data_IF_107658372276
#
_entry.id   IF_107658372276
#
_cell.length_a   1.000
_cell.length_b   1.000
_cell.length_c   1.000
_cell.angle_alpha   90.00
_cell.angle_beta   90.00
_cell.angle_gamma   90.00
#
_symmetry.space_group_name_H-M   'P 1'
#
loop_
_entity.id
_entity.type
_entity.pdbx_description
1 polymer ?
#
# COMPACT_ATOMS: atom_id res chain seq x y z
N UNK A 1 6.12 -2.96 1.76
CA UNK A 1 5.08 -2.41 2.29
C UNK A 1 4.20 -3.04 3.52
N UNK A 2 3.95 -2.21 4.72
CA UNK A 2 3.50 -2.59 5.76
C UNK A 2 2.31 -3.80 5.58
N UNK A 3 2.19 -4.69 6.78
CA UNK A 3 1.03 -6.04 6.46
C UNK A 3 -0.48 -5.16 7.35
N UNK A 4 -1.40 -6.04 6.61
CA UNK A 4 -3.00 -5.50 7.21
C UNK A 4 -3.00 -5.02 8.81
N UNK A 5 -2.60 -5.81 9.78
CA UNK A 5 -2.03 -6.04 11.36
C UNK A 5 -0.99 -4.18 11.60
N UNK A 6 -0.39 -4.20 10.96
CA UNK A 6 0.57 -3.07 11.44
C UNK A 6 -0.38 -1.50 10.58
N UNK A 7 -1.41 -1.78 9.35
CA UNK A 7 -2.14 -0.95 9.34
C UNK A 7 -3.47 -0.68 9.94
N UNK A 8 -4.18 -1.46 10.44
CA UNK A 8 -4.92 -2.01 11.45
C UNK A 8 -4.96 -0.92 12.97
N UNK A 9 -3.26 -1.29 13.30
CA UNK A 9 -3.05 -0.55 14.77
C UNK A 9 -2.75 0.91 14.51
N UNK A 10 -2.41 1.32 13.09
CA UNK A 10 -2.39 2.83 12.69
C UNK A 10 -3.38 3.89 12.86
N UNK A 11 -3.09 5.08 13.41
CA UNK A 11 -4.35 5.92 12.99
C UNK A 11 -4.85 6.84 11.97
N UNK A 12 -6.02 6.97 11.79
CA UNK A 12 -6.39 7.59 10.54
C UNK A 12 -5.17 8.43 10.16
N UNK A 13 -4.50 9.29 11.30
CA UNK A 13 -3.60 10.41 10.85
C UNK A 13 -2.24 9.74 9.93
N UNK A 14 -1.74 8.80 10.68
CA UNK A 14 -0.83 7.83 10.47
C UNK A 14 -1.11 7.25 8.53
N UNK A 15 -2.46 6.47 8.66
CA UNK A 15 -2.09 6.13 7.63
C UNK A 15 -2.44 7.11 6.00
N UNK A 16 -3.21 8.21 6.87
CA UNK A 16 -2.87 9.48 5.27
C UNK A 16 -2.18 9.62 5.30
N UNK A 17 -1.01 9.91 6.42
CA UNK A 17 0.01 9.98 5.96
C UNK A 17 1.26 8.81 5.39
N UNK A 18 1.11 7.74 5.49
CA UNK A 18 1.81 6.81 4.86
C UNK A 18 1.26 6.92 3.43
N UNK A 19 -0.06 7.30 3.00
CA UNK A 19 -0.15 7.43 1.51
C UNK A 19 0.47 8.29 1.16
N UNK A 20 0.74 9.43 1.44
CA UNK A 20 1.24 10.50 0.96
C UNK A 20 2.59 10.56 0.81
N UNK A 21 3.34 9.99 1.94
CA UNK A 21 4.66 9.26 1.59
C UNK A 21 5.39 8.46 0.97
N UNK A 22 4.37 7.51 0.55
CA UNK A 22 4.15 6.46 -0.73
C UNK A 22 4.06 6.97 -2.10
N UNK A 23 3.36 8.35 -1.98
CA UNK A 23 3.00 8.75 -3.61
C UNK A 23 1.50 7.73 -3.99
N UNK A 24 0.94 7.49 -3.19
CA UNK A 24 0.07 6.72 -3.32
C UNK A 24 -1.59 7.52 -4.01
N UNK A 25 -2.06 7.40 -4.77
CA UNK A 25 -3.40 8.45 -5.29
C UNK A 25 -4.44 8.18 -4.58
N UNK A 26 -5.08 8.21 -3.70
CA UNK A 26 -6.11 8.20 -2.85
C UNK A 26 -7.22 9.58 -3.09
N UNK A 27 -7.73 9.78 -4.19
CA UNK A 27 -9.20 10.64 -4.01
C UNK A 27 -9.98 11.14 -2.89
N UNK A 28 -10.34 11.87 -2.17
CA UNK A 28 -10.85 11.94 -1.17
C UNK A 28 -10.32 11.75 0.03
N UNK A 29 -8.92 11.23 0.21
CA UNK A 29 -8.02 11.17 1.85
C UNK A 29 -8.43 11.59 3.01
N UNK A 30 -9.08 12.71 2.90
CA UNK A 30 -9.22 13.70 4.03
C UNK A 30 -10.88 12.87 4.25
N UNK A 31 -11.98 12.68 3.05
CA UNK A 31 -13.39 11.99 3.79
C UNK A 31 -13.32 10.36 3.72
N UNK A 32 -12.23 9.36 3.29
CA UNK A 32 -12.34 8.21 3.63
C UNK A 32 -11.60 7.40 4.71
N UNK A 33 -12.76 6.39 5.43
CA UNK A 33 -12.58 5.76 6.22
C UNK A 33 -11.50 5.27 6.61
N UNK A 34 -11.03 5.01 7.49
CA UNK A 34 -10.04 3.81 8.28
C UNK A 34 -9.58 2.48 7.66
N UNK A 35 -11.05 2.16 7.30
CA UNK A 35 -11.04 0.83 7.03
C UNK A 35 -10.73 1.26 5.00
N UNK A 36 -11.28 2.01 4.33
CA UNK A 36 -10.94 1.76 3.18
C UNK A 36 -10.00 2.30 2.39
N UNK A 37 -9.17 2.69 4.05
CA UNK A 37 -7.28 3.33 3.47
C UNK A 37 -6.83 2.08 3.39
N UNK A 38 -6.97 1.21 4.20
CA UNK A 38 -6.58 -0.26 4.69
C UNK A 38 -6.93 -1.02 3.65
N UNK A 39 -7.76 -1.20 3.22
CA UNK A 39 -8.65 -1.88 1.84
C UNK A 39 -7.48 -1.44 0.79
N UNK A 40 -7.64 -0.48 -0.06
CA UNK A 40 -7.09 0.24 -0.64
C UNK A 40 -5.31 -0.34 -1.08
N UNK A 41 -4.55 0.11 0.28
CA UNK A 41 -3.58 -0.06 0.72
C UNK A 41 -3.24 -1.43 0.77
N UNK A 42 -3.93 -2.74 0.96
CA UNK A 42 -4.16 -3.86 0.57
C UNK A 42 -4.03 -4.17 -0.63
N UNK A 43 -4.96 -3.52 -1.55
CA UNK A 43 -5.22 -4.38 -3.09
C UNK A 43 -3.91 -3.75 -3.80
N UNK A 44 -3.00 -1.90 -3.61
CA UNK A 44 -1.90 -1.83 -3.89
C UNK A 44 -0.88 -2.77 -3.74
N UNK A 45 -0.82 -3.21 -2.65
CA UNK A 45 0.09 -4.09 -2.23
C UNK A 45 0.03 -5.52 -3.23
N UNK A 46 -1.01 -6.04 -2.96
CA UNK A 46 -1.16 -7.25 -4.02
C UNK A 46 -0.55 -6.85 -5.85
N UNK A 47 -1.19 -5.82 -6.57
CA UNK A 47 -0.84 -5.10 -7.29
C UNK A 47 0.83 -5.12 -7.08
N UNK A 48 1.28 -4.79 -6.93
CA UNK A 48 2.46 -4.32 -6.47
C UNK A 48 3.55 -5.41 -5.86
N UNK A 49 2.61 -6.76 -5.51
CA UNK A 49 3.78 -7.93 -5.74
C UNK A 49 3.77 -8.29 -6.49
N UNK A 50 2.21 -8.84 -7.59
CA UNK A 50 2.17 -9.57 -8.61
C UNK A 50 3.08 -8.67 -9.82
N UNK A 51 3.41 -7.26 -9.77
CA UNK A 51 4.10 -6.39 -10.33
C UNK A 51 5.51 -6.43 -10.32
N UNK A 52 5.84 -7.15 -9.38
CA UNK A 52 7.64 -7.48 -8.55
C UNK A 52 7.71 -8.26 -9.91
N UNK A 53 8.79 -7.83 -10.93
CA UNK A 53 9.10 -8.73 -11.45
C UNK A 53 9.69 -9.47 -11.16
N UNK A 54 9.62 -10.83 -10.80
CA UNK A 54 10.43 -11.79 -10.96
C UNK A 54 11.76 -11.55 -10.80
N UNK A 55 12.75 -11.76 -9.89
CA UNK A 55 14.06 -11.20 -10.79
C UNK A 55 14.55 -12.27 -11.67
N UNK A 56 14.39 -12.00 -13.30
CA UNK A 56 14.76 -12.87 -14.26
C UNK A 56 15.81 -13.12 -13.57
N UNK A 57 16.43 -14.30 -12.99
CA UNK A 57 17.64 -14.86 -12.93
C UNK A 57 17.89 -15.21 -14.58
N UNK A 58 18.19 -14.26 -15.69
CA UNK A 58 19.16 -14.51 -16.83
C UNK A 58 20.05 -15.10 -16.19
N UNK A 59 20.81 -15.24 -15.20
CA UNK A 59 21.74 -15.89 -15.10
C UNK A 59 22.34 -16.68 -16.73
N UNK A 60 22.62 -15.34 -17.87
CA UNK A 60 23.13 -15.96 -19.36
C UNK A 60 24.42 -16.13 -18.71
N UNK A 61 25.17 -17.28 -19.03
CA UNK A 61 25.91 -17.82 -19.33
C UNK A 61 26.42 -19.37 -19.43
#
# INVERSE_FOLDING_TARGET
MKTREELETMTVKKLRRYVIDNGLSFPHLGQTKKAEIIDKLMKIRAEREDTKPTPTSKDAT
#
